data_IF_618595212281
#
_entry.id   IF_618595212281
#
_cell.length_a   1.000
_cell.length_b   1.000
_cell.length_c   1.000
_cell.angle_alpha   90.00
_cell.angle_beta   90.00
_cell.angle_gamma   90.00
#
_symmetry.space_group_name_H-M   'P 1'
#
loop_
_entity.id
_entity.type
_entity.pdbx_description
1 polymer ?
#
# COMPACT_ATOMS: atom_id res chain seq x y z
N UNK A 1 -10.91 -26.34 6.29
CA UNK A 1 -10.05 -24.86 7.07
C UNK A 1 -8.48 -25.31 7.47
N UNK A 2 -8.42 -26.32 8.23
CA UNK A 2 -7.35 -26.58 8.49
C UNK A 2 -6.07 -27.08 7.85
N UNK A 3 -6.59 -28.21 6.82
CA UNK A 3 -6.19 -28.21 5.90
C UNK A 3 -5.59 -27.53 4.75
N UNK A 4 -6.39 -26.43 4.09
CA UNK A 4 -6.00 -25.05 3.42
C UNK A 4 -5.30 -24.33 4.32
N UNK A 5 -5.26 -23.95 5.32
CA UNK A 5 -4.10 -23.36 6.33
C UNK A 5 -2.54 -24.11 6.54
N UNK A 6 -2.39 -25.37 7.03
CA UNK A 6 -1.24 -26.26 6.72
C UNK A 6 -1.15 -26.18 5.41
N UNK A 7 -1.44 -26.01 3.51
CA UNK A 7 -0.96 -26.09 2.60
C UNK A 7 -0.53 -24.66 2.48
N UNK A 8 -0.97 -23.52 2.70
CA UNK A 8 -0.57 -22.91 2.52
C UNK A 8 0.79 -21.85 2.56
N UNK A 9 1.60 -22.00 1.64
CA UNK A 9 3.18 -22.12 2.16
C UNK A 9 3.42 -20.03 2.42
N UNK A 10 4.38 -20.25 3.21
CA UNK A 10 5.18 -19.27 3.66
C UNK A 10 3.85 -18.57 5.38
N UNK A 11 2.32 -18.75 5.49
CA UNK A 11 2.15 -18.75 6.19
C UNK A 11 2.58 -18.35 8.03
N UNK A 12 3.93 -19.37 8.60
CA UNK A 12 4.43 -19.08 9.69
C UNK A 12 3.54 -19.84 10.13
N UNK A 13 2.45 -20.09 10.32
CA UNK A 13 1.12 -20.51 11.33
C UNK A 13 1.36 -22.51 11.56
N UNK A 14 1.10 -22.76 12.62
CA UNK A 14 0.88 -24.10 12.56
C UNK A 14 -0.39 -24.44 13.43
N UNK A 15 -1.69 -24.75 12.40
CA UNK A 15 -3.23 -24.57 12.57
C UNK A 15 -2.84 -26.18 13.87
N UNK A 16 -3.70 -25.99 14.92
CA UNK A 16 -4.66 -27.31 15.59
C UNK A 16 -5.77 -27.15 15.54
N UNK A 17 -6.58 -28.06 16.03
CA UNK A 17 -7.81 -28.33 15.54
C UNK A 17 -8.24 -29.24 17.30
N UNK A 18 -8.94 -28.43 18.34
CA UNK A 18 -9.61 -29.10 19.43
C UNK A 18 -11.41 -29.53 19.48
N UNK A 19 -11.86 -30.26 17.74
CA UNK A 19 -12.97 -30.79 18.12
C UNK A 19 -13.93 -29.44 17.65
N UNK A 20 -13.85 -28.37 18.64
CA UNK A 20 -15.06 -27.16 18.04
C UNK A 20 -14.29 -26.23 17.47
N UNK A 21 -13.01 -25.99 17.68
CA UNK A 21 -12.71 -24.61 17.37
C UNK A 21 -10.78 -25.00 16.58
N UNK A 22 -10.52 -24.65 15.72
CA UNK A 22 -9.66 -24.43 14.46
C UNK A 22 -8.80 -23.05 15.46
N UNK A 23 -7.64 -23.66 16.08
CA UNK A 23 -6.62 -22.44 16.88
C UNK A 23 -5.23 -22.36 15.43
N UNK A 24 -5.10 -21.64 15.21
CA UNK A 24 -3.51 -21.16 14.57
C UNK A 24 -2.61 -20.11 15.39
N UNK A 25 -1.74 -21.27 15.75
CA UNK A 25 -0.51 -20.73 16.69
C UNK A 25 0.78 -19.85 15.84
N UNK A 26 0.37 -18.65 15.82
CA UNK A 26 1.46 -17.70 15.45
C UNK A 26 2.79 -17.50 16.49
N UNK A 27 4.10 -17.99 15.63
CA UNK A 27 5.69 -17.86 16.49
C UNK A 27 5.17 -16.34 16.16
N UNK A 28 6.33 -16.12 17.20
CA UNK A 28 6.96 -15.30 17.69
C UNK A 28 8.14 -14.56 16.55
N UNK A 29 7.32 -13.36 15.74
CA UNK A 29 8.58 -12.45 14.57
C UNK A 29 9.50 -12.29 15.18
N UNK A 30 10.67 -12.91 14.54
CA UNK A 30 12.69 -12.59 15.24
C UNK A 30 12.47 -11.20 14.79
N UNK A 31 13.33 -10.45 15.12
CA UNK A 31 14.04 -9.16 14.71
C UNK A 31 14.17 -8.69 13.39
N UNK A 32 14.92 -9.52 12.98
CA UNK A 32 15.04 -10.19 11.44
C UNK A 32 13.85 -10.11 10.17
N UNK A 33 13.42 -10.93 10.86
CA UNK A 33 11.55 -11.02 10.24
C UNK A 33 11.16 -9.55 10.35
N UNK A 34 10.80 -8.86 11.22
CA UNK A 34 10.45 -7.91 11.05
C UNK A 34 10.73 -6.93 10.47
N UNK A 35 12.21 -6.58 10.57
CA UNK A 35 13.17 -5.76 9.87
C UNK A 35 13.03 -6.09 8.29
N UNK A 36 12.38 -7.79 7.28
CA UNK A 36 12.14 -7.85 6.58
C UNK A 36 11.03 -7.63 6.12
N UNK A 37 9.75 -7.41 6.86
CA UNK A 37 8.50 -7.17 6.61
C UNK A 37 8.90 -5.66 6.54
N UNK A 38 8.84 -5.13 7.45
CA UNK A 38 9.22 -3.54 7.46
C UNK A 38 9.96 -3.18 5.50
N UNK A 39 10.60 -3.80 5.21
CA UNK A 39 11.21 -3.46 3.85
C UNK A 39 10.15 -3.50 2.77
N UNK A 40 9.56 -4.92 2.64
CA UNK A 40 8.49 -5.77 2.02
C UNK A 40 7.56 -4.50 1.99
N UNK A 41 6.95 -3.74 3.05
CA UNK A 41 5.84 -2.83 3.44
C UNK A 41 6.92 -1.51 2.53
N UNK A 42 7.50 -1.16 3.00
CA UNK A 42 8.50 0.08 2.35
C UNK A 42 8.53 -0.13 0.63
N UNK A 43 8.89 -1.01 -0.22
CA UNK A 43 8.54 -1.25 -1.04
C UNK A 43 7.63 -1.36 -1.52
N UNK A 44 6.57 -1.93 -1.16
CA UNK A 44 5.35 -1.69 -1.50
C UNK A 44 4.61 -0.21 -1.75
N UNK A 45 5.22 0.38 -0.92
CA UNK A 45 4.64 1.71 -0.55
C UNK A 45 5.60 2.64 -1.45
N UNK A 46 6.26 2.64 -1.84
CA UNK A 46 6.96 3.24 -2.76
C UNK A 46 6.92 2.99 -4.48
N UNK A 47 6.29 1.32 -4.71
CA UNK A 47 5.45 0.69 -5.85
C UNK A 47 3.90 1.62 -6.04
N UNK A 48 3.49 1.36 -4.85
CA UNK A 48 2.03 2.56 -4.63
C UNK A 48 2.00 3.89 -5.39
N UNK A 49 3.37 5.08 -4.91
CA UNK A 49 3.75 6.12 -5.03
C UNK A 49 4.15 6.46 -6.70
N UNK A 50 4.83 5.10 -7.04
CA UNK A 50 5.31 5.42 -8.45
C UNK A 50 4.17 5.14 -9.25
N UNK A 51 3.24 4.38 -9.04
CA UNK A 51 1.98 3.91 -9.91
C UNK A 51 1.26 5.25 -9.99
N UNK A 52 1.12 5.95 -8.71
CA UNK A 52 0.00 7.40 -8.29
C UNK A 52 0.89 8.50 -9.40
N UNK A 53 2.19 8.65 -9.27
CA UNK A 53 2.87 9.33 -9.94
C UNK A 53 2.75 9.30 -11.62
N UNK A 54 2.05 8.24 -12.66
CA UNK A 54 2.62 7.56 -13.38
C UNK A 54 1.17 8.06 -13.93
N UNK A 55 0.37 7.27 -13.27
CA UNK A 55 -1.31 8.15 -13.64
C UNK A 55 -1.42 9.55 -13.37
N UNK A 56 -0.77 10.63 -12.60
CA UNK A 56 -1.12 12.02 -12.44
C UNK A 56 -0.18 12.23 -14.01
N UNK A 57 1.45 12.04 -14.42
CA UNK A 57 1.80 12.37 -15.60
C UNK A 57 0.78 11.91 -16.50
N UNK A 58 0.57 11.33 -16.59
CA UNK A 58 -0.87 11.06 -18.02
C UNK A 58 -1.99 11.60 -17.85
N UNK A 59 -2.35 12.12 -16.68
CA UNK A 59 -3.64 12.75 -16.77
C UNK A 59 -3.10 14.21 -16.60
N UNK A 60 -1.62 14.47 -16.38
CA UNK A 60 -1.24 16.05 -16.87
C UNK A 60 -1.20 16.02 -17.97
N UNK A 61 -1.10 15.07 -18.61
CA UNK A 61 -0.79 15.40 -20.27
C UNK A 61 -2.14 15.38 -20.97
N UNK A 62 -3.14 14.65 -20.75
CA UNK A 62 -4.81 14.83 -21.06
C UNK A 62 -5.06 16.05 -20.89
N UNK A 63 -5.01 16.45 -19.52
CA UNK A 63 -5.37 18.02 -19.32
C UNK A 63 -4.51 19.16 -20.46
N UNK A 64 -3.69 19.31 -20.42
CA UNK A 64 -2.90 19.27 -21.30
C UNK A 64 -2.99 19.99 -22.54
N UNK A 65 -3.22 18.40 -23.12
CA UNK A 65 -4.50 18.72 -24.66
C UNK A 65 -5.51 18.99 -24.94
N UNK A 66 -6.31 19.39 -23.39
CA UNK A 66 -7.57 20.11 -23.90
C UNK A 66 -7.58 21.49 -23.78
N UNK A 67 -6.35 22.53 -23.88
CA UNK A 67 -5.79 23.57 -23.71
C UNK A 67 -6.33 24.56 -24.77
N UNK A 68 -6.57 24.02 -26.01
CA UNK A 68 -7.28 24.46 -27.30
C UNK A 68 -8.64 24.52 -26.81
N UNK A 69 -9.46 23.42 -26.59
CA UNK A 69 -10.76 23.73 -25.93
C UNK A 69 -11.52 24.47 -25.03
N UNK A 70 -10.21 24.28 -23.44
CA UNK A 70 -11.26 24.71 -22.41
C UNK A 70 -10.33 25.72 -21.95
N UNK A 71 -9.40 26.15 -22.44
CA UNK A 71 -8.80 27.20 -22.12
C UNK A 71 -7.84 27.19 -21.44
N UNK A 72 -6.76 28.23 -21.28
CA UNK A 72 -5.52 28.47 -19.86
C UNK A 72 -5.86 28.63 -18.81
N UNK A 73 -6.79 29.28 -18.22
CA UNK A 73 -7.17 29.06 -16.84
C UNK A 73 -7.96 27.92 -16.32
N UNK A 74 -8.73 26.80 -17.43
CA UNK A 74 -9.29 26.24 -16.97
C UNK A 74 -8.21 24.89 -16.80
N UNK A 75 -7.44 24.85 -17.78
CA UNK A 75 -6.22 23.60 -17.63
C UNK A 75 -5.50 24.05 -16.54
N UNK A 76 -5.13 24.71 -16.07
CA UNK A 76 -4.45 25.54 -14.99
C UNK A 76 -5.50 24.81 -13.41
N UNK A 77 -6.77 25.26 -13.60
CA UNK A 77 -7.25 24.89 -12.03
C UNK A 77 -7.34 23.08 -12.22
N UNK A 78 -7.29 22.77 -13.04
CA UNK A 78 -7.76 21.07 -13.56
C UNK A 78 -6.15 20.33 -13.04
N UNK A 79 -4.88 21.34 -13.69
CA UNK A 79 -3.38 21.09 -12.69
C UNK A 79 -3.33 21.16 -11.40
N UNK A 80 -4.19 22.19 -10.83
CA UNK A 80 -3.92 22.24 -9.49
C UNK A 80 -4.73 21.13 -9.02
N UNK A 81 -5.84 21.16 -9.17
CA UNK A 81 -6.42 19.92 -8.83
C UNK A 81 -6.11 18.99 -8.51
N UNK A 82 -5.13 18.44 -9.75
CA UNK A 82 -4.55 16.71 -9.92
C UNK A 82 -3.46 17.03 -8.91
N UNK A 83 -2.70 18.02 -8.40
CA UNK A 83 -1.37 17.76 -7.97
C UNK A 83 -2.05 17.65 -6.51
N UNK A 84 -3.04 18.77 -5.64
CA UNK A 84 -3.63 18.51 -4.86
C UNK A 84 -3.68 17.02 -4.36
N UNK A 85 -4.96 16.10 -5.03
CA UNK A 85 -4.80 15.19 -5.07
C UNK A 85 -4.26 13.99 -5.14
N UNK A 86 -2.98 14.49 -6.21
CA UNK A 86 -1.89 13.20 -5.94
C UNK A 86 -1.31 13.78 -4.50
N UNK A 87 -0.69 14.83 -4.33
CA UNK A 87 -0.43 14.82 -2.70
C UNK A 87 -0.99 14.28 -1.75
N UNK A 88 -2.18 14.47 -1.40
CA UNK A 88 -3.18 13.69 -0.49
C UNK A 88 -3.22 12.11 -0.63
N UNK A 89 -3.08 11.75 -1.96
CA UNK A 89 -3.07 10.02 -2.14
C UNK A 89 -1.54 9.88 -1.65
N UNK A 90 -0.65 10.32 -2.14
CA UNK A 90 0.84 10.31 -1.87
C UNK A 90 0.79 10.25 0.10
N UNK A 91 0.23 11.20 0.63
CA UNK A 91 0.77 11.49 1.65
C UNK A 91 -0.16 10.47 2.84
N UNK A 92 -0.98 10.04 2.35
CA UNK A 92 -2.16 9.00 2.41
C UNK A 92 -1.31 7.72 2.62
N UNK A 93 -0.49 7.20 1.63
CA UNK A 93 -0.04 6.30 1.69
C UNK A 93 1.29 6.26 2.57
N UNK A 94 2.07 7.45 3.25
CA UNK A 94 3.09 7.61 3.99
C UNK A 94 2.47 7.56 5.21
N UNK A 95 1.04 7.75 5.08
CA UNK A 95 0.47 7.68 6.90
C UNK A 95 0.28 6.33 6.86
N UNK A 96 -0.05 5.63 6.14
CA UNK A 96 -0.79 3.86 5.87
C UNK A 96 1.01 3.21 6.32
N UNK A 97 1.81 3.42 5.85
CA UNK A 97 3.03 3.01 5.63
C UNK A 97 3.94 3.13 7.13
N UNK A 98 3.43 4.46 7.75
CA UNK A 98 3.80 4.96 9.20
C UNK A 98 3.38 3.72 10.13
N UNK A 99 1.90 3.87 9.94
CA UNK A 99 1.20 3.37 11.10
C UNK A 99 1.18 1.38 10.86
N UNK A 100 1.71 1.35 9.78
CA UNK A 100 1.75 0.05 9.60
C UNK A 100 3.40 -0.46 10.09
N UNK A 101 4.48 0.02 9.83
CA UNK A 101 5.67 -0.35 10.97
C UNK A 101 5.17 -0.16 11.65
N UNK A 102 4.68 0.53 12.41
CA UNK A 102 4.60 0.72 14.14
C UNK A 102 4.14 -0.36 14.40
N UNK A 103 3.06 -0.83 13.71
CA UNK A 103 2.51 -2.41 14.38
C UNK A 103 3.63 -3.48 13.57
N UNK A 104 4.51 -3.53 12.65
CA UNK A 104 5.35 -4.69 12.69
C UNK A 104 6.61 -4.60 13.47
N UNK A 105 6.55 -3.31 14.00
CA UNK A 105 7.70 -2.88 15.20
C UNK A 105 7.27 -3.53 16.52
N UNK A 106 5.84 -3.67 16.67
CA UNK A 106 5.36 -3.94 18.33
C UNK A 106 5.21 -4.58 18.63
N UNK A 107 6.05 -4.99 20.10
CA UNK A 107 6.16 -6.39 20.72
C UNK A 107 5.20 -7.28 21.19
#
# INVERSE_FOLDING_TARGET
IEKAITTFPNLGASPTNDGEVIRVTMPELTEERRKEYVKIVRQKAEDGKVAIRSVRRKAMDDVGAMKSEVGEDEVARGEKELEALTKAQVDHIDEVLKKKEAELLEI
#
